data_IF_871763631148
#
_entry.id   IF_871763631148
#
_cell.length_a   1.000
_cell.length_b   1.000
_cell.length_c   1.000
_cell.angle_alpha   90.00
_cell.angle_beta   90.00
_cell.angle_gamma   90.00
#
_symmetry.space_group_name_H-M   'P 1'
#
loop_
_entity.id
_entity.type
_entity.pdbx_description
1 polymer ?
#
# COMPACT_ATOMS: atom_id res chain seq x y z
N UNK A 1 -14.35 24.92 16.96
CA UNK A 1 -13.68 23.42 16.94
C UNK A 1 -12.72 22.86 15.68
N UNK A 2 -14.19 22.88 14.95
CA UNK A 2 -14.55 22.47 13.64
C UNK A 2 -12.90 22.91 12.68
N UNK A 3 -13.09 24.17 12.68
CA UNK A 3 -12.06 24.90 11.68
C UNK A 3 -10.54 24.70 11.75
N UNK A 4 -10.35 24.07 12.59
CA UNK A 4 -8.55 23.72 12.93
C UNK A 4 -8.87 22.49 13.05
N UNK A 5 -9.63 21.35 12.73
CA UNK A 5 -9.14 20.10 12.34
C UNK A 5 -9.05 20.22 10.66
N UNK A 6 -10.38 20.69 9.79
CA UNK A 6 -10.18 20.97 8.51
C UNK A 6 -8.71 21.60 7.86
N UNK A 7 -8.00 22.72 8.54
CA UNK A 7 -6.87 23.18 8.05
C UNK A 7 -5.31 22.26 8.72
N UNK A 8 -5.41 21.17 9.65
CA UNK A 8 -4.88 20.76 9.80
C UNK A 8 -4.35 19.53 9.14
N UNK A 9 -6.04 18.64 8.71
CA UNK A 9 -5.98 18.08 7.52
C UNK A 9 -5.43 18.62 6.08
N UNK A 10 -5.91 19.64 5.77
CA UNK A 10 -5.55 20.21 4.36
C UNK A 10 -4.63 20.69 4.17
N UNK A 11 -3.41 20.40 5.59
CA UNK A 11 -1.70 20.92 5.57
C UNK A 11 -1.20 19.33 5.40
N UNK A 12 -1.88 18.44 6.16
CA UNK A 12 -1.43 16.67 6.27
C UNK A 12 -1.59 16.41 4.66
N UNK A 13 -2.92 16.74 3.97
CA UNK A 13 -3.33 16.59 2.26
C UNK A 13 -2.14 16.43 1.92
N UNK A 14 -2.02 17.67 1.40
CA UNK A 14 -0.46 18.73 0.92
C UNK A 14 0.88 17.89 1.27
N UNK A 15 1.34 17.79 2.55
CA UNK A 15 2.18 16.88 2.79
C UNK A 15 3.01 15.69 2.67
N UNK A 16 1.13 14.95 2.85
CA UNK A 16 1.46 13.05 2.57
C UNK A 16 1.52 13.25 0.82
N UNK A 17 0.71 13.90 0.08
CA UNK A 17 0.68 13.31 -1.10
C UNK A 17 2.00 14.43 -1.28
N UNK A 18 2.41 15.13 -1.30
CA UNK A 18 4.17 15.54 -1.55
C UNK A 18 5.13 14.77 -1.09
N UNK A 19 5.43 14.62 0.01
CA UNK A 19 6.64 13.83 0.99
C UNK A 19 6.28 11.81 0.20
N UNK A 20 4.98 11.74 0.40
CA UNK A 20 5.22 10.77 0.17
C UNK A 20 5.53 10.08 -1.83
N UNK A 21 4.58 10.98 -2.55
CA UNK A 21 5.03 10.88 -4.15
C UNK A 21 6.15 11.56 -4.39
N UNK A 22 6.97 12.86 -4.15
CA UNK A 22 8.14 13.19 -4.41
C UNK A 22 9.42 12.96 -3.87
N UNK A 23 9.35 12.15 -2.77
CA UNK A 23 10.74 11.91 -2.47
C UNK A 23 11.20 10.60 -2.86
N UNK A 24 10.37 9.71 -3.11
CA UNK A 24 10.71 8.49 -4.30
C UNK A 24 10.56 8.67 -5.96
N UNK A 25 9.86 9.27 -6.38
CA UNK A 25 9.67 9.60 -7.53
C UNK A 25 11.25 10.37 -8.31
N UNK A 26 11.78 11.42 -7.48
CA UNK A 26 12.72 11.90 -7.96
C UNK A 26 14.35 11.16 -7.44
N UNK A 27 14.30 10.01 -6.54
CA UNK A 27 15.36 9.10 -6.17
C UNK A 27 15.07 8.03 -7.20
N UNK A 28 13.89 7.64 -7.96
CA UNK A 28 14.32 6.62 -8.46
C UNK A 28 14.43 6.97 -10.10
N UNK A 29 14.49 7.89 -10.62
CA UNK A 29 14.46 8.99 -11.56
C UNK A 29 15.94 9.09 -12.29
N UNK A 30 16.62 9.27 -10.66
CA UNK A 30 18.06 9.44 -11.14
C UNK A 30 18.66 8.09 -10.92
N UNK A 31 18.33 6.93 -10.01
CA UNK A 31 18.76 5.43 -10.79
C UNK A 31 18.85 5.07 -11.33
N UNK A 32 17.56 5.28 -12.42
CA UNK A 32 17.51 4.88 -14.06
C UNK A 32 18.30 5.45 -14.82
N UNK A 33 19.06 6.64 -14.88
CA UNK A 33 20.20 7.26 -15.69
C UNK A 33 21.48 7.57 -15.52
N UNK A 34 22.00 6.31 -14.16
CA UNK A 34 23.17 5.86 -14.79
C UNK A 34 23.74 4.76 -14.68
N UNK A 35 25.05 4.09 -16.09
CA UNK A 35 25.36 2.76 -15.97
C UNK A 35 25.94 2.55 -15.48
N UNK A 36 25.70 1.81 -14.45
CA UNK A 36 26.76 1.33 -13.27
C UNK A 36 27.44 -0.12 -14.11
N UNK A 37 28.14 -0.05 -14.04
CA UNK A 37 29.35 -1.11 -15.08
C UNK A 37 29.55 -1.99 -13.85
N UNK A 38 29.01 -2.40 -12.55
CA UNK A 38 29.29 -3.15 -11.61
C UNK A 38 28.10 -4.18 -11.55
N UNK A 39 27.12 -4.26 -11.51
CA UNK A 39 26.20 -4.89 -10.91
C UNK A 39 25.70 -6.30 -11.55
N UNK A 40 26.38 -7.28 -10.97
CA UNK A 40 25.95 -8.36 -12.02
C UNK A 40 24.78 -9.19 -11.36
N UNK A 41 23.96 -8.83 -10.39
CA UNK A 41 22.68 -9.73 -9.45
C UNK A 41 21.20 -9.19 -9.59
N UNK A 42 20.43 -8.07 -10.77
CA UNK A 42 19.64 -7.31 -10.40
C UNK A 42 18.84 -7.63 -11.86
N UNK A 43 19.05 -8.67 -12.88
CA UNK A 43 18.31 -8.30 -13.95
C UNK A 43 16.87 -9.22 -14.14
N UNK A 44 16.73 -10.17 -13.85
CA UNK A 44 15.88 -11.12 -14.36
C UNK A 44 14.64 -11.01 -13.93
N UNK A 45 13.78 -10.72 -12.88
CA UNK A 45 12.66 -10.13 -12.53
C UNK A 45 12.25 -9.40 -12.75
N UNK A 46 12.93 -7.77 -13.76
CA UNK A 46 12.46 -6.54 -13.86
C UNK A 46 12.71 -6.90 -15.74
N UNK A 47 13.15 -7.69 -16.30
CA UNK A 47 13.55 -8.07 -17.52
C UNK A 47 12.36 -8.63 -18.17
N UNK A 48 11.55 -9.85 -17.22
CA UNK A 48 10.25 -10.12 -17.71
C UNK A 48 9.16 -9.56 -17.95
N UNK A 49 9.30 -8.60 -16.86
CA UNK A 49 7.70 -7.83 -16.39
C UNK A 49 7.83 -6.40 -17.75
N UNK A 50 8.52 -5.97 -18.38
CA UNK A 50 9.10 -4.97 -18.87
C UNK A 50 8.35 -4.76 -20.58
N UNK A 51 8.17 -6.22 -21.33
CA UNK A 51 7.92 -6.55 -22.41
C UNK A 51 6.99 -5.89 -22.87
N UNK A 52 5.90 -5.72 -22.02
CA UNK A 52 4.33 -5.38 -22.30
C UNK A 52 3.81 -3.58 -21.76
N UNK A 53 5.06 -3.63 -21.12
CA UNK A 53 4.66 -1.65 -21.05
C UNK A 53 3.82 -2.35 -19.74
N UNK A 54 2.81 -3.05 -19.39
CA UNK A 54 2.29 -3.15 -18.05
C UNK A 54 2.70 -2.80 -16.47
N UNK A 55 2.33 -2.40 -15.87
CA UNK A 55 2.65 -2.29 -14.10
C UNK A 55 2.81 -3.79 -13.98
N UNK A 56 3.96 -3.90 -12.82
CA UNK A 56 4.15 -5.26 -12.25
C UNK A 56 3.61 -5.25 -11.01
N UNK A 57 3.32 -6.38 -10.26
CA UNK A 57 3.03 -6.61 -8.95
C UNK A 57 3.97 -6.73 -7.98
N UNK A 58 5.28 -7.70 -8.77
CA UNK A 58 6.34 -7.78 -8.18
C UNK A 58 7.38 -6.56 -7.95
N UNK A 59 7.16 -5.69 -8.69
CA UNK A 59 7.63 -4.28 -8.46
C UNK A 59 7.02 -3.25 -6.73
N UNK A 60 7.84 -3.12 -5.82
CA UNK A 60 7.91 -2.46 -4.81
C UNK A 60 7.05 -1.23 -5.05
N UNK A 61 7.55 -0.58 -5.89
CA UNK A 61 6.85 0.73 -6.25
C UNK A 61 5.47 0.36 -6.41
N UNK A 62 5.41 -0.32 -7.47
CA UNK A 62 3.80 -0.29 -8.37
C UNK A 62 3.00 -0.95 -7.20
N UNK A 63 3.46 -1.49 -6.24
CA UNK A 63 2.09 -2.17 -4.43
C UNK A 63 2.05 -0.99 -3.85
N UNK A 64 3.31 -0.10 -3.69
CA UNK A 64 3.51 0.63 -2.53
C UNK A 64 2.30 1.84 -3.49
N UNK A 65 2.97 2.36 -4.58
CA UNK A 65 1.75 2.96 -4.72
C UNK A 65 -0.19 3.00 -5.14
N UNK A 66 0.24 1.70 -5.53
CA UNK A 66 -1.55 1.24 -5.66
C UNK A 66 -2.18 1.35 -4.01
N UNK A 67 -1.33 0.84 -2.77
CA UNK A 67 -1.97 0.60 -1.54
C UNK A 67 -1.64 2.04 -1.26
N UNK A 68 -0.92 3.18 -1.60
CA UNK A 68 -1.03 4.77 -0.87
C UNK A 68 -2.04 4.96 -1.63
N UNK A 69 -2.70 5.13 -2.91
CA UNK A 69 -3.42 5.39 -3.32
C UNK A 69 -4.85 5.38 -2.92
N UNK A 70 -5.08 4.01 -2.31
CA UNK A 70 -6.36 3.70 -1.70
C UNK A 70 -6.29 4.46 0.10
N UNK A 71 -5.47 3.91 0.72
CA UNK A 71 -5.29 4.95 1.58
C UNK A 71 -5.15 6.54 1.72
N UNK A 72 -4.74 6.89 0.78
CA UNK A 72 -5.00 8.18 0.53
C UNK A 72 -6.66 8.83 0.37
N UNK A 73 -7.54 8.27 -0.46
CA UNK A 73 -8.66 7.86 -0.77
C UNK A 73 -9.63 7.87 0.39
N UNK A 74 -9.43 6.74 0.92
CA UNK A 74 -9.98 6.58 2.61
C UNK A 74 -10.15 7.46 3.52
N UNK A 75 -8.58 8.45 3.83
CA UNK A 75 -8.40 9.87 4.40
C UNK A 75 -9.48 10.85 3.86
N UNK A 76 -9.03 10.76 2.58
CA UNK A 76 -10.16 11.63 1.73
C UNK A 76 -12.00 11.77 2.36
N UNK A 77 -11.82 10.70 2.27
CA UNK A 77 -13.41 10.39 3.04
C UNK A 77 -14.04 10.40 3.92
N UNK A 78 -12.74 10.93 4.89
CA UNK A 78 -12.70 11.41 6.29
C UNK A 78 -13.24 12.59 6.74
N UNK A 79 -12.76 13.40 5.72
CA UNK A 79 -12.45 15.07 5.37
C UNK A 79 -14.33 15.04 5.15
N UNK A 80 -14.85 14.28 4.06
CA UNK A 80 -15.91 15.11 3.14
C UNK A 80 -16.96 14.11 4.12
N UNK A 81 -16.71 13.12 4.96
CA UNK A 81 -17.87 13.14 6.27
C UNK A 81 -17.32 13.86 7.51
N UNK A 82 -16.01 14.80 7.96
CA UNK A 82 -15.74 15.83 8.82
C UNK A 82 -16.66 17.03 8.32
N UNK A 83 -17.20 17.82 7.16
CA UNK A 83 -17.61 18.30 6.44
C UNK A 83 -19.01 18.44 5.73
N UNK A 84 -19.96 17.07 6.22
CA UNK A 84 -21.27 16.60 6.09
C UNK A 84 -21.55 16.32 4.50
N UNK A 85 -20.56 16.12 3.50
CA UNK A 85 -20.66 15.66 2.38
C UNK A 85 -21.01 14.06 2.27
N UNK A 86 -20.06 13.78 2.80
CA UNK A 86 -20.52 12.17 3.35
C UNK A 86 -21.23 11.36 4.30
N UNK A 87 -21.84 10.42 4.02
CA UNK A 87 -22.00 9.95 5.56
C UNK A 87 -21.06 8.83 5.87
N UNK A 88 -20.62 8.59 7.00
CA UNK A 88 -19.76 7.56 7.74
C UNK A 88 -20.39 5.88 6.84
N UNK A 89 -21.63 5.67 6.84
CA UNK A 89 -22.17 4.26 5.78
C UNK A 89 -21.64 4.48 4.92
N UNK A 90 -21.81 5.81 3.81
CA UNK A 90 -21.28 5.82 2.68
C UNK A 90 -19.67 5.69 2.36
N UNK A 91 -19.19 6.20 3.50
CA UNK A 91 -17.45 5.92 3.25
C UNK A 91 -17.41 4.50 3.19
N UNK A 92 -17.77 3.87 4.30
CA UNK A 92 -17.94 2.13 4.42
C UNK A 92 -17.95 1.40 3.46
N UNK A 93 -18.81 1.78 2.66
CA UNK A 93 -19.25 0.80 1.37
C UNK A 93 -18.66 1.42 -0.19
N UNK A 94 -18.10 2.40 0.34
CA UNK A 94 -16.66 3.20 -0.96
C UNK A 94 -15.54 2.30 -0.42
N UNK A 95 -15.26 2.52 0.75
CA UNK A 95 -13.65 1.70 1.36
C UNK A 95 -13.88 0.07 1.05
N UNK A 96 -15.12 -0.31 1.13
CA UNK A 96 -15.33 -2.16 0.60
C UNK A 96 -15.10 -2.02 -0.78
N UNK A 97 -15.83 -1.36 -1.30
CA UNK A 97 -15.85 -1.45 -2.76
C UNK A 97 -14.80 -1.62 -3.55
N UNK A 98 -13.60 -0.44 -2.97
CA UNK A 98 -12.62 -0.41 -3.72
C UNK A 98 -11.26 -1.55 -2.87
N UNK A 99 -11.18 -1.79 -1.78
CA UNK A 99 -10.81 -2.81 -1.32
C UNK A 99 -10.97 -3.81 -1.83
N UNK A 100 -12.03 -4.38 -2.74
CA UNK A 100 -12.32 -5.32 -3.33
C UNK A 100 -12.03 -5.28 -4.66
N UNK A 101 -11.96 -4.38 -5.42
CA UNK A 101 -11.35 -3.83 -6.57
C UNK A 101 -9.71 -4.07 -6.42
N UNK A 102 -9.19 -3.59 -5.67
CA UNK A 102 -7.68 -3.59 -5.57
C UNK A 102 -7.84 -4.93 -5.24
N UNK A 103 -8.00 -5.92 -4.22
CA UNK A 103 -8.17 -7.29 -4.19
C UNK A 103 -7.68 -8.02 -5.60
N UNK A 104 -8.98 -7.54 -6.40
CA UNK A 104 -8.77 -8.27 -7.70
C UNK A 104 -7.59 -8.01 -8.77
N UNK A 105 -6.98 -6.83 -8.11
CA UNK A 105 -5.57 -6.90 -9.01
C UNK A 105 -4.68 -7.90 -8.35
N UNK A 106 -4.73 -7.54 -7.28
CA UNK A 106 -3.60 -8.77 -6.17
C UNK A 106 -3.50 -9.82 -6.65
N UNK A 107 -4.67 -10.09 -7.40
CA UNK A 107 -5.38 -12.13 -7.66
C UNK A 107 -5.21 -12.04 -8.99
N UNK A 108 -4.85 -11.31 -9.60
CA UNK A 108 -3.75 -10.92 -11.45
C UNK A 108 -5.41 -11.08 -12.13
N UNK A 109 -6.41 -10.47 -11.64
CA UNK A 109 -7.76 -10.77 -12.51
C UNK A 109 -7.78 -9.26 -13.23
N UNK A 110 -6.96 -8.39 -12.78
CA UNK A 110 -6.83 -7.03 -13.72
C UNK A 110 -6.39 -7.25 -14.59
N UNK A 111 -6.04 -6.82 -15.93
CA UNK A 111 -5.62 -7.30 -17.84
C UNK A 111 -4.45 -6.35 -17.51
N UNK A 112 -4.69 -5.27 -17.07
CA UNK A 112 -3.73 -3.92 -16.87
C UNK A 112 -2.29 -4.00 -16.01
N UNK A 113 -2.44 -4.96 -15.27
CA UNK A 113 -0.89 -5.70 -14.90
C UNK A 113 -0.72 -7.06 -14.55
N UNK A 114 0.77 -6.67 -14.78
CA UNK A 114 1.39 -7.99 -14.42
C UNK A 114 1.79 -8.40 -13.41
N UNK A 115 1.30 -10.06 -12.93
CA UNK A 115 1.75 -10.40 -11.68
C UNK A 115 2.99 -11.09 -11.26
N UNK A 116 3.16 -11.01 -10.25
CA UNK A 116 4.24 -12.22 -9.94
C UNK A 116 3.74 -13.42 -10.34
N UNK A 117 4.49 -14.65 -11.15
CA UNK A 117 4.17 -15.79 -11.67
C UNK A 117 4.02 -16.89 -10.57
N UNK A 118 3.03 -17.55 -10.60
CA UNK A 118 2.49 -18.23 -9.00
C UNK A 118 2.29 -18.00 -8.02
N UNK A 119 2.18 -16.71 -7.68
CA UNK A 119 1.98 -15.71 -6.64
C UNK A 119 0.20 -14.75 -6.70
N UNK A 120 0.27 -14.21 -7.22
CA UNK A 120 -1.16 -13.13 -7.62
C UNK A 120 -2.05 -14.10 -8.07
N UNK A 121 -2.44 -15.37 -7.78
CA UNK A 121 -3.41 -16.60 -8.04
C UNK A 121 -4.06 -16.57 -6.44
N UNK A 122 -5.44 -17.45 -6.84
CA UNK A 122 -5.81 -17.77 -5.72
C UNK A 122 -5.67 -18.85 -5.47
N UNK A 123 -5.52 -19.09 -3.44
CA UNK A 123 -5.00 -20.26 -3.15
C UNK A 123 -3.56 -20.03 -2.49
N UNK A 124 -2.81 -18.50 -3.24
CA UNK A 124 -1.73 -18.67 -3.28
C UNK A 124 -1.32 -16.78 -2.03
N UNK A 125 -1.28 -16.10 -3.16
CA UNK A 125 -0.84 -14.65 -1.90
C UNK A 125 -2.13 -14.52 -0.99
N UNK A 126 -3.55 -14.74 -1.40
CA UNK A 126 -4.54 -14.65 -0.17
C UNK A 126 -4.55 -15.71 0.93
N UNK A 127 -4.22 -16.84 0.59
CA UNK A 127 -3.39 -17.55 1.82
C UNK A 127 -2.70 -17.32 2.82
N UNK A 128 -1.24 -16.68 1.86
CA UNK A 128 -0.62 -15.82 2.92
C UNK A 128 -1.19 -14.76 3.65
N UNK A 129 -1.62 -14.19 3.18
CA UNK A 129 -2.21 -12.54 3.29
C UNK A 129 -3.22 -13.56 4.91
N UNK A 130 -3.96 -13.96 4.73
CA UNK A 130 -5.20 -14.82 5.40
C UNK A 130 -4.04 -15.05 7.03
N UNK A 131 -2.77 -15.86 6.65
CA UNK A 131 -2.12 -16.29 7.71
C UNK A 131 -1.30 -15.26 8.53
N UNK A 132 -1.39 -14.10 7.30
CA UNK A 132 0.21 -13.13 8.09
C UNK A 132 -1.08 -12.34 9.12
N UNK A 133 -2.13 -11.94 8.38
CA UNK A 133 -3.14 -10.72 9.15
C UNK A 133 -4.39 -11.71 9.90
N UNK A 134 -4.02 -12.95 10.28
CA UNK A 134 -4.96 -13.67 11.02
C UNK A 134 -6.14 -13.46 10.37
N UNK A 135 -6.41 -13.46 9.13
CA UNK A 135 -8.12 -13.15 8.55
C UNK A 135 -9.34 -14.90 8.14
N UNK A 136 -9.77 -14.92 8.62
CA UNK A 136 -10.85 -15.93 8.90
C UNK A 136 -11.66 -15.95 7.60
N UNK A 137 -11.59 -15.18 6.40
CA UNK A 137 -12.35 -15.12 5.60
C UNK A 137 -12.21 -16.57 4.48
N UNK A 138 -13.50 -16.71 4.26
CA UNK A 138 -13.62 -17.96 3.22
C UNK A 138 -12.93 -17.80 1.86
N UNK A 139 -13.38 -16.88 1.20
CA UNK A 139 -13.18 -15.88 -0.17
C UNK A 139 -11.75 -16.00 -0.42
N UNK A 140 -10.93 -16.07 -1.12
CA UNK A 140 -10.05 -15.19 -1.94
C UNK A 140 -9.95 -13.45 -2.22
N UNK A 141 -10.73 -13.16 -2.45
CA UNK A 141 -10.99 -11.90 -3.11
C UNK A 141 -11.27 -11.43 -1.31
N UNK A 142 -12.01 -11.60 -0.49
CA UNK A 142 -12.55 -10.88 0.54
C UNK A 142 -11.36 -11.17 1.84
N UNK A 143 -10.61 -12.35 1.89
CA UNK A 143 -9.24 -12.55 2.38
C UNK A 143 -8.41 -10.89 2.15
N UNK A 144 -7.83 -10.48 0.79
CA UNK A 144 -6.85 -9.48 0.37
C UNK A 144 -7.93 -8.52 0.47
N UNK A 145 -9.21 -7.70 0.19
CA UNK A 145 -10.06 -6.99 0.81
C UNK A 145 -9.98 -7.06 1.97
N UNK A 146 -10.39 -7.92 3.22
CA UNK A 146 -10.43 -7.36 4.92
C UNK A 146 -8.40 -6.92 5.03
N UNK A 147 -8.03 -7.68 4.46
CA UNK A 147 -6.05 -6.90 4.39
C UNK A 147 -6.19 -5.68 4.05
N UNK A 148 -7.16 -4.55 3.29
CA UNK A 148 -6.88 -3.30 2.71
C UNK A 148 -7.96 -2.40 4.12
N UNK A 149 -9.11 -3.43 4.07
CA UNK A 149 -9.82 -2.37 5.47
C UNK A 149 -9.23 -2.22 6.66
N UNK A 150 -7.81 -3.54 7.07
CA UNK A 150 -7.33 -3.13 8.13
C UNK A 150 -6.33 -2.11 8.22
N UNK A 151 -6.06 -2.15 6.94
CA UNK A 151 -5.05 -0.91 6.90
C UNK A 151 -5.94 0.69 6.75
N UNK A 152 -7.39 0.89 6.16
CA UNK A 152 -8.02 1.54 6.21
C UNK A 152 -8.53 2.22 7.61
N UNK A 153 -8.54 0.98 8.52
CA UNK A 153 -8.96 1.13 9.87
C UNK A 153 -7.41 1.55 10.64
N UNK A 154 -6.78 1.24 10.34
CA UNK A 154 -5.14 1.89 10.75
C UNK A 154 -5.06 3.50 10.58
N UNK A 155 -5.17 3.83 9.60
CA UNK A 155 -5.28 4.73 8.41
C UNK A 155 -6.41 6.16 9.46
N UNK A 156 -7.30 5.52 9.63
CA UNK A 156 -8.38 6.54 10.72
C UNK A 156 -7.83 6.45 11.94
N UNK A 157 -7.45 5.31 12.20
CA UNK A 157 -6.70 5.30 13.80
C UNK A 157 -5.32 6.47 13.84
N UNK A 158 -4.57 6.74 13.30
CA UNK A 158 -3.94 7.37 12.91
C UNK A 158 -4.35 9.10 12.89
N UNK A 159 -5.64 9.37 12.32
CA UNK A 159 -6.04 10.48 11.80
C UNK A 159 -6.67 11.21 13.27
N UNK A 160 -7.32 10.00 14.00
CA UNK A 160 -7.83 10.62 15.66
C UNK A 160 -6.88 10.63 16.47
N UNK A 161 -5.27 10.03 16.16
CA UNK A 161 -4.40 10.56 16.96
C UNK A 161 -3.94 12.05 16.65
N UNK A 162 -3.83 12.65 15.43
CA UNK A 162 -3.55 13.85 15.02
C UNK A 162 -4.83 14.50 15.51
N UNK A 163 -5.97 14.08 15.72
CA UNK A 163 -6.94 15.25 16.34
C UNK A 163 -6.87 15.03 17.99
N UNK A 164 -6.46 13.80 18.43
CA UNK A 164 -5.94 14.35 20.01
C UNK A 164 -4.89 15.14 20.00
N UNK A 165 -4.40 15.73 19.21
CA UNK A 165 -3.07 16.58 19.31
C UNK A 165 -1.65 15.74 19.68
N UNK A 166 -1.56 14.32 19.27
CA UNK A 166 -0.53 13.63 19.34
C UNK A 166 0.30 14.18 18.00
N UNK A 167 2.05 14.15 18.40
CA UNK A 167 2.53 14.81 17.36
C UNK A 167 2.99 14.28 16.10
N UNK A 168 3.17 14.82 15.08
CA UNK A 168 2.77 14.89 13.44
C UNK A 168 4.01 13.69 13.28
N UNK A 169 4.86 13.52 13.79
CA UNK A 169 6.29 12.65 13.51
C UNK A 169 5.61 11.24 14.03
N UNK A 170 4.50 11.17 15.16
CA UNK A 170 4.24 9.41 15.71
C UNK A 170 2.91 9.13 14.81
N UNK A 171 2.32 10.36 14.02
CA UNK A 171 0.91 9.77 13.50
C UNK A 171 1.31 9.81 11.98
N UNK A 172 2.61 10.22 11.45
CA UNK A 172 3.93 9.98 9.96
C UNK A 172 4.27 9.12 10.27
N UNK A 173 4.66 8.38 11.42
CA UNK A 173 5.25 6.50 11.04
C UNK A 173 4.33 5.75 11.46
N UNK A 174 3.07 6.12 11.98
CA UNK A 174 2.20 5.13 11.85
C UNK A 174 1.40 4.37 10.57
N UNK A 175 1.63 5.62 10.03
CA UNK A 175 0.89 5.66 8.55
C UNK A 175 1.68 4.87 7.45
N UNK A 176 2.93 5.47 7.66
CA UNK A 176 4.00 4.86 7.11
C UNK A 176 4.35 3.39 7.30
N UNK A 177 4.40 2.98 8.43
CA UNK A 177 4.71 1.42 9.06
C UNK A 177 3.39 0.25 8.55
N UNK A 178 2.00 1.11 8.47
CA UNK A 178 0.99 0.18 8.30
C UNK A 178 1.49 0.01 6.74
N UNK A 179 1.39 0.76 5.81
CA UNK A 179 1.76 1.92 4.67
C UNK A 179 2.78 0.10 3.68
N UNK A 180 4.00 0.36 4.79
CA UNK A 180 5.02 -0.70 3.94
C UNK A 180 4.65 -2.13 4.55
N UNK A 181 4.16 -2.74 5.57
CA UNK A 181 3.77 -3.92 6.04
C UNK A 181 2.49 -4.20 5.20
N UNK A 182 1.30 -3.93 4.62
CA UNK A 182 0.98 -4.01 3.98
C UNK A 182 1.60 -4.00 2.56
N UNK A 183 2.39 -3.17 2.17
CA UNK A 183 3.37 -3.56 0.88
C UNK A 183 4.15 -4.55 0.56
N UNK A 184 4.52 -4.79 1.68
CA UNK A 184 5.88 -5.93 2.33
C UNK A 184 5.15 -7.62 1.80
N UNK A 185 3.76 -7.56 2.47
CA UNK A 185 3.00 -8.77 2.68
C UNK A 185 2.32 -8.94 1.10
N UNK A 186 2.28 -8.18 0.37
CA UNK A 186 1.61 -7.66 -0.95
C UNK A 186 2.61 -8.90 -1.62
N UNK A 187 3.54 -8.57 -1.56
CA UNK A 187 5.09 -9.00 -1.97
C UNK A 187 5.29 -9.87 -1.51
N UNK A 188 5.02 -11.13 -0.76
CA UNK A 188 5.61 -12.35 -0.14
C UNK A 188 6.43 -12.17 1.07
N UNK A 189 6.62 -11.00 1.42
CA UNK A 189 7.12 -10.80 2.59
C UNK A 189 6.40 -10.80 3.79
N UNK A 190 7.12 -11.78 4.93
CA UNK A 190 6.42 -11.20 6.56
C UNK A 190 6.16 -10.90 7.30
N UNK A 191 5.62 -10.49 7.96
CA UNK A 191 5.62 -9.41 9.08
C UNK A 191 6.45 -9.23 9.50
N UNK A 192 6.89 -10.58 10.47
CA UNK A 192 8.01 -10.35 11.57
C UNK A 192 9.55 -10.00 11.32
N UNK A 193 9.91 -10.85 9.56
CA UNK A 193 10.67 -10.34 8.64
C UNK A 193 11.33 -9.16 8.22
N UNK A 194 10.03 -8.30 8.11
CA UNK A 194 9.89 -7.07 7.82
C UNK A 194 10.26 -5.94 9.02
N UNK A 195 10.19 -6.55 10.48
CA UNK A 195 10.69 -5.82 11.95
C UNK A 195 12.35 -5.79 12.03
N UNK A 196 12.74 -7.30 11.49
CA UNK A 196 14.32 -7.09 11.58
C UNK A 196 14.69 -7.03 10.62
N UNK A 197 14.73 -6.39 9.77
CA UNK A 197 15.37 -6.11 8.35
C UNK A 197 15.01 -4.58 7.24
N UNK A 198 13.91 -4.34 7.60
CA UNK A 198 13.31 -3.41 6.87
C UNK A 198 12.69 -3.42 5.49
N UNK A 199 11.79 -3.11 4.80
CA UNK A 199 11.48 -3.29 3.35
C UNK A 199 12.49 -3.66 2.36
N UNK A 200 13.06 -2.74 2.24
CA UNK A 200 14.25 -2.94 0.74
C UNK A 200 14.97 -4.16 1.26
N UNK A 201 15.29 -4.44 2.24
CA UNK A 201 16.67 -5.32 2.76
C UNK A 201 15.91 -6.70 2.60
N UNK A 202 14.52 -6.80 3.12
CA UNK A 202 13.69 -8.24 2.79
C UNK A 202 13.69 -8.15 1.20
N UNK A 203 13.47 -7.30 0.36
CA UNK A 203 13.04 -7.45 -0.86
C UNK A 203 13.98 -8.44 -2.00
N UNK A 204 15.61 -7.35 -1.24
CA UNK A 204 16.52 -8.43 -1.58
C UNK A 204 16.90 -9.78 -1.46
N UNK A 205 16.56 -10.72 -0.18
CA UNK A 205 16.00 -11.73 0.27
C UNK A 205 15.41 -12.38 -0.46
N UNK A 206 14.52 -12.05 -1.02
CA UNK A 206 13.55 -13.12 -1.70
C UNK A 206 13.69 -13.67 -2.68
N UNK A 207 13.61 -15.16 -2.57
CA UNK A 207 14.30 -16.52 -3.53
C UNK A 207 13.67 -15.78 -4.78
N UNK A 208 14.44 -15.57 -5.65
CA UNK A 208 13.88 -15.96 -7.30
C UNK A 208 13.58 -16.82 -7.64
N UNK A 209 12.41 -16.85 -7.33
CA UNK A 209 11.00 -17.78 -7.72
C UNK A 209 10.76 -18.17 -9.28
#
# INVERSE_FOLDING_TARGET
MLIIATAIYQKYKAALLLKCFYRDKAAHERRTRMPNKNLHTFDLSMEAATKDGKPYLGDLYVVRELVGNLASDSLLRLVDISTGKLTAEQASEMDIKESRQLARVFLGQDPHYNGLQHWNEPGKIDDFVAAQANIIENDPEARIATLFILMIQDMYGAARLADEGYPEDDVQTAIDGSLESITAVLIGIPFDQLEELGLEEAQRLLPRR
#
